data_IF_393919920320
#
_entry.id   IF_393919920320
#
_cell.length_a   1.000
_cell.length_b   1.000
_cell.length_c   1.000
_cell.angle_alpha   90.00
_cell.angle_beta   90.00
_cell.angle_gamma   90.00
#
_symmetry.space_group_name_H-M   'P 1'
#
loop_
_entity.id
_entity.type
_entity.pdbx_description
1 polymer ?
#
# COMPACT_ATOMS: atom_id res chain seq x y z
N UNK A 1 -27.44 30.48 7.52
CA UNK A 1 -26.31 31.12 7.94
C UNK A 1 -25.04 31.09 7.02
N UNK A 2 -24.33 31.91 6.88
CA UNK A 2 -22.91 31.99 6.16
C UNK A 2 -21.77 32.08 6.58
N UNK A 3 -20.99 30.97 5.98
CA UNK A 3 -19.35 31.14 6.71
C UNK A 3 -18.88 32.87 6.23
N UNK A 4 -18.49 32.91 7.52
CA UNK A 4 -17.49 34.45 7.75
C UNK A 4 -16.80 34.55 6.81
N UNK A 5 -16.22 35.91 6.29
CA UNK A 5 -15.41 36.30 5.39
C UNK A 5 -13.21 35.75 5.94
N UNK A 6 -13.72 35.68 6.95
CA UNK A 6 -12.46 35.33 7.50
C UNK A 6 -11.92 33.68 7.17
N UNK A 7 -12.82 33.20 7.55
CA UNK A 7 -13.23 31.65 7.17
C UNK A 7 -13.11 31.06 5.59
N UNK A 8 -13.43 31.65 5.47
CA UNK A 8 -13.72 31.65 3.42
C UNK A 8 -12.52 32.14 3.09
N UNK A 9 -11.40 32.91 3.42
CA UNK A 9 -10.26 33.27 2.94
C UNK A 9 -8.89 32.36 3.37
N UNK A 10 -9.19 31.99 4.59
CA UNK A 10 -8.68 31.00 5.14
C UNK A 10 -8.71 29.45 4.60
N UNK A 11 -9.75 28.86 4.34
CA UNK A 11 -9.64 27.46 3.51
C UNK A 11 -9.26 28.08 2.25
N UNK A 12 -9.37 28.59 1.46
CA UNK A 12 -9.08 29.29 0.45
C UNK A 12 -7.42 29.38 0.04
N UNK A 13 -6.85 29.92 1.31
CA UNK A 13 -5.49 29.86 1.07
C UNK A 13 -5.00 28.60 1.57
N UNK A 14 -5.78 28.06 2.38
CA UNK A 14 -4.51 26.67 3.07
C UNK A 14 -5.17 25.51 2.10
N UNK A 15 -6.43 26.03 0.60
CA UNK A 15 -6.31 25.17 -0.60
C UNK A 15 -7.14 23.94 -0.29
N UNK A 16 -8.02 24.31 0.95
CA UNK A 16 -9.72 23.22 1.28
C UNK A 16 -10.38 22.68 0.25
N UNK A 17 -10.34 21.48 -0.36
CA UNK A 17 -11.09 20.69 -1.36
C UNK A 17 -12.23 21.31 -1.39
N UNK A 18 -12.76 21.24 -2.58
CA UNK A 18 -14.08 21.87 -3.40
C UNK A 18 -15.26 21.29 -2.16
N UNK A 19 -15.33 20.04 -2.43
CA UNK A 19 -16.31 19.28 -1.51
C UNK A 19 -16.23 20.13 -0.11
N UNK A 20 -15.17 19.95 1.41
CA UNK A 20 -15.05 20.26 2.23
C UNK A 20 -15.60 22.12 2.33
N UNK A 21 -14.92 22.46 1.52
CA UNK A 21 -15.56 24.50 1.32
C UNK A 21 -16.83 24.42 1.01
N UNK A 22 -17.28 23.71 0.20
CA UNK A 22 -18.97 24.00 -0.65
C UNK A 22 -19.70 23.35 0.71
N UNK A 23 -19.34 22.11 1.70
CA UNK A 23 -19.96 22.01 2.83
C UNK A 23 -19.73 23.02 3.70
N UNK A 24 -18.70 23.63 3.88
CA UNK A 24 -18.65 24.30 5.34
C UNK A 24 -19.20 25.83 4.73
N UNK A 25 -19.41 26.30 3.61
CA UNK A 25 -19.91 27.54 2.94
C UNK A 25 -21.21 27.58 3.28
N UNK A 26 -21.83 26.56 3.44
CA UNK A 26 -23.13 25.83 3.63
C UNK A 26 -23.64 25.76 4.94
N UNK A 27 -23.20 24.84 5.62
CA UNK A 27 -23.57 24.24 6.84
C UNK A 27 -22.71 25.25 8.16
N UNK A 28 -22.09 26.14 8.18
CA UNK A 28 -21.27 26.77 8.96
C UNK A 28 -20.89 27.90 8.98
N UNK A 29 -21.04 29.03 10.34
CA UNK A 29 -20.33 29.99 10.60
C UNK A 29 -18.95 30.70 10.46
N UNK A 30 -18.25 29.72 11.68
CA UNK A 30 -17.05 29.44 11.62
C UNK A 30 -16.06 28.52 11.58
N UNK A 31 -15.13 28.90 11.37
CA UNK A 31 -14.05 27.65 11.94
C UNK A 31 -14.20 26.74 12.63
N UNK A 32 -14.36 27.49 13.85
CA UNK A 32 -14.33 26.37 15.27
C UNK A 32 -16.09 25.45 14.83
N UNK A 33 -17.09 26.38 14.29
CA UNK A 33 -17.83 25.20 14.00
C UNK A 33 -17.73 24.30 13.19
N UNK A 34 -17.05 24.80 11.74
CA UNK A 34 -16.16 23.56 10.75
C UNK A 34 -15.52 22.71 11.84
N UNK A 35 -14.37 22.39 12.62
CA UNK A 35 -13.80 21.69 13.50
C UNK A 35 -14.86 20.74 14.35
N UNK A 36 -15.61 21.49 14.74
CA UNK A 36 -16.65 20.83 16.14
C UNK A 36 -17.75 20.01 15.39
N UNK A 37 -18.10 19.89 13.32
CA UNK A 37 -19.41 19.57 12.95
C UNK A 37 -19.31 19.11 11.73
N UNK A 38 -17.58 18.90 11.22
CA UNK A 38 -17.42 18.23 10.04
C UNK A 38 -17.28 16.84 10.45
N UNK A 39 -16.86 15.90 9.07
CA UNK A 39 -16.47 15.15 9.10
C UNK A 39 -15.32 14.61 9.80
N UNK A 40 -14.54 13.33 10.41
CA UNK A 40 -13.50 13.54 11.03
C UNK A 40 -11.97 13.81 10.40
N UNK A 41 -12.33 13.26 9.18
CA UNK A 41 -11.33 13.61 7.71
C UNK A 41 -10.99 15.19 7.74
N UNK A 42 -12.07 15.86 7.61
CA UNK A 42 -12.01 17.24 7.35
C UNK A 42 -11.60 17.89 8.59
N UNK A 43 -12.38 17.54 9.81
CA UNK A 43 -11.58 18.49 10.95
C UNK A 43 -9.89 18.26 11.40
N UNK A 44 -9.96 16.92 11.18
CA UNK A 44 -8.31 16.64 11.49
C UNK A 44 -7.78 17.71 10.24
N UNK A 45 -8.23 17.29 8.64
CA UNK A 45 -7.15 18.49 7.99
C UNK A 45 -6.81 19.87 8.63
N UNK A 46 -8.48 20.25 9.29
CA UNK A 46 -8.12 22.05 9.72
C UNK A 46 -7.14 22.01 10.90
N UNK A 47 -7.40 20.58 11.16
CA UNK A 47 -6.56 21.00 13.19
C UNK A 47 -4.94 20.87 12.83
N UNK A 48 -4.66 19.93 11.38
CA UNK A 48 -3.09 20.28 11.14
C UNK A 48 -2.61 20.93 10.28
N UNK A 49 -3.42 22.00 9.78
CA UNK A 49 -3.04 23.11 9.39
C UNK A 49 -2.02 24.02 9.84
N UNK A 50 -1.10 24.53 9.38
CA UNK A 50 0.20 25.54 9.92
C UNK A 50 -0.88 26.72 11.13
N UNK A 51 -0.41 26.77 11.57
CA UNK A 51 -0.81 27.99 12.97
C UNK A 51 -2.15 27.77 13.38
N UNK A 52 -2.73 26.24 13.46
CA UNK A 52 -4.02 26.30 14.03
C UNK A 52 -3.74 25.57 15.28
N UNK A 53 -2.56 24.49 15.52
CA UNK A 53 -2.02 24.04 16.68
C UNK A 53 -0.74 24.38 16.82
N UNK A 54 -0.15 24.72 18.06
CA UNK A 54 1.04 24.48 18.50
C UNK A 54 1.98 23.21 18.03
N UNK A 55 3.40 23.51 17.47
CA UNK A 55 4.07 22.74 17.21
C UNK A 55 3.93 21.09 18.25
N UNK A 56 4.19 21.74 19.37
CA UNK A 56 4.02 20.69 20.54
C UNK A 56 2.59 19.80 20.43
N UNK A 57 1.31 20.17 20.58
CA UNK A 57 0.24 19.79 20.28
C UNK A 57 0.47 18.90 18.87
N UNK A 58 0.71 19.34 18.12
CA UNK A 58 0.80 18.54 16.64
C UNK A 58 1.51 17.15 16.45
N UNK A 59 2.97 17.50 17.23
CA UNK A 59 3.47 15.95 17.34
C UNK A 59 3.17 15.05 17.90
N UNK A 60 2.67 15.56 19.68
CA UNK A 60 1.51 14.31 20.30
C UNK A 60 0.63 13.81 19.53
N UNK A 61 0.09 14.91 18.67
CA UNK A 61 -1.16 13.97 17.81
C UNK A 61 -0.61 13.23 16.80
N UNK A 62 0.69 13.22 15.80
CA UNK A 62 1.45 12.71 15.03
C UNK A 62 1.82 11.52 15.97
N UNK A 63 2.37 11.65 17.09
CA UNK A 63 2.72 10.10 18.00
C UNK A 63 1.37 9.34 17.82
N UNK A 64 0.64 9.79 18.85
CA UNK A 64 -0.76 9.22 19.02
C UNK A 64 -1.02 8.31 17.64
N UNK A 65 -1.75 8.88 16.94
CA UNK A 65 -1.32 7.99 15.35
C UNK A 65 -0.28 7.35 14.52
N UNK A 66 0.93 7.23 14.78
CA UNK A 66 1.70 6.23 14.39
C UNK A 66 1.85 5.43 15.56
N UNK A 67 1.24 5.43 17.01
CA UNK A 67 0.97 4.19 17.94
C UNK A 67 -0.18 3.52 17.79
N UNK A 68 -0.95 4.04 17.13
CA UNK A 68 -2.57 3.40 16.73
C UNK A 68 -1.89 2.50 15.39
N UNK A 69 -0.75 2.88 14.81
CA UNK A 69 -0.59 1.97 13.28
C UNK A 69 0.32 0.82 13.69
N UNK A 70 0.90 1.09 14.97
CA UNK A 70 1.90 -0.47 15.16
C UNK A 70 1.20 -1.15 15.54
N UNK A 71 -0.32 -1.74 15.57
CA UNK A 71 -0.68 -2.93 15.62
C UNK A 71 -0.43 -3.69 14.14
N UNK A 72 -0.38 -3.06 13.00
CA UNK A 72 0.05 -3.77 11.82
C UNK A 72 1.29 -3.91 11.32
N UNK A 73 1.75 -2.70 12.29
CA UNK A 73 3.83 -3.55 12.21
C UNK A 73 3.80 -4.88 12.64
N UNK A 74 3.51 -5.19 14.17
CA UNK A 74 3.94 -5.73 15.14
C UNK A 74 2.87 -7.56 14.43
N UNK A 75 1.81 -7.13 13.82
CA UNK A 75 1.82 -8.33 12.87
C UNK A 75 3.03 -9.19 12.15
N UNK A 76 3.72 -8.22 11.40
CA UNK A 76 4.80 -9.07 10.31
C UNK A 76 5.92 -8.80 10.93
N UNK A 77 6.69 -8.06 12.12
CA UNK A 77 7.83 -7.80 12.25
C UNK A 77 7.97 -7.58 13.69
N UNK A 78 7.62 -8.79 14.45
CA UNK A 78 7.11 -8.82 16.04
C UNK A 78 7.90 -8.33 17.19
N UNK A 79 9.55 -8.29 16.97
CA UNK A 79 10.78 -8.34 17.42
C UNK A 79 11.20 -7.05 17.23
N UNK A 80 10.47 -6.04 16.05
CA UNK A 80 11.32 -4.59 15.54
C UNK A 80 10.54 -3.54 16.40
N UNK A 81 11.11 -3.09 17.44
CA UNK A 81 10.95 -2.55 18.71
C UNK A 81 11.14 -0.72 17.77
N UNK A 82 11.82 -0.65 16.93
CA UNK A 82 12.63 0.65 16.28
C UNK A 82 11.60 1.72 16.17
N UNK A 83 10.42 1.18 15.36
CA UNK A 83 9.28 2.48 15.17
C UNK A 83 8.83 2.93 16.57
N UNK A 84 8.72 2.08 17.78
CA UNK A 84 8.03 2.08 18.77
C UNK A 84 9.12 2.97 19.80
N UNK A 85 10.30 2.83 19.52
CA UNK A 85 11.42 3.34 20.07
C UNK A 85 11.18 4.76 19.39
N UNK A 86 11.09 5.25 18.45
CA UNK A 86 11.23 6.17 17.51
C UNK A 86 9.76 7.49 18.15
N UNK A 87 9.20 6.72 18.23
CA UNK A 87 7.39 7.42 19.07
C UNK A 87 7.85 7.78 20.74
N UNK A 88 8.78 6.82 21.11
CA UNK A 88 8.70 6.83 22.89
C UNK A 88 10.02 8.20 22.58
N UNK A 89 10.92 8.36 21.68
CA UNK A 89 12.25 9.48 22.00
C UNK A 89 11.45 10.56 21.35
N UNK A 90 9.84 10.81 20.74
CA UNK A 90 9.97 12.17 19.98
C UNK A 90 9.04 12.63 21.36
N UNK A 91 8.66 11.71 21.92
CA UNK A 91 7.56 12.02 23.04
C UNK A 91 8.69 12.24 24.73
N UNK A 92 9.63 11.83 25.05
CA UNK A 92 10.72 12.37 25.69
C UNK A 92 11.57 13.18 25.19
N UNK A 93 11.75 13.81 23.58
CA UNK A 93 12.24 14.84 23.48
C UNK A 93 11.64 16.54 23.56
N UNK A 94 9.97 16.33 23.47
CA UNK A 94 9.01 17.09 23.82
C UNK A 94 9.21 17.67 25.19
N UNK A 95 9.46 16.13 25.98
CA UNK A 95 9.35 16.04 27.58
C UNK A 95 10.87 17.02 27.99
N UNK A 96 11.71 17.40 27.28
CA UNK A 96 13.28 17.68 27.68
C UNK A 96 14.23 16.46 28.30
N UNK A 97 13.68 15.22 28.46
CA UNK A 97 14.19 14.41 28.76
C UNK A 97 15.46 13.79 27.56
N UNK A 98 15.01 13.86 26.22
CA UNK A 98 15.90 13.05 25.43
C UNK A 98 16.65 14.20 24.51
N UNK A 99 17.78 13.71 23.99
CA UNK A 99 18.56 15.10 23.01
C UNK A 99 18.18 14.92 21.33
N UNK A 100 18.37 15.55 21.09
CA UNK A 100 18.14 16.16 19.61
C UNK A 100 19.18 15.31 18.85
N UNK A 101 20.21 14.80 19.41
CA UNK A 101 20.82 13.05 19.14
C UNK A 101 20.22 11.84 19.16
N UNK A 102 19.55 11.70 20.13
CA UNK A 102 18.75 10.17 20.74
C UNK A 102 18.02 10.24 19.70
N UNK A 103 17.19 11.35 19.42
CA UNK A 103 15.57 11.86 18.76
C UNK A 103 16.35 11.44 17.37
N UNK A 104 16.93 11.82 16.90
CA UNK A 104 18.22 11.85 15.23
C UNK A 104 18.17 10.31 15.39
N UNK A 105 19.03 9.40 16.12
CA UNK A 105 18.97 8.30 16.17
C UNK A 105 18.15 7.65 16.27
N UNK A 106 16.85 7.66 17.04
CA UNK A 106 15.77 6.88 16.67
C UNK A 106 14.75 6.75 15.85
N UNK A 107 15.34 8.24 15.18
CA UNK A 107 14.10 8.38 14.08
C UNK A 107 14.99 7.72 12.44
N UNK A 108 16.73 7.64 12.64
CA UNK A 108 17.30 7.03 11.55
C UNK A 108 17.04 5.68 11.93
N UNK A 109 16.88 5.26 13.11
CA UNK A 109 16.78 3.63 13.38
C UNK A 109 15.06 3.07 12.59
N UNK A 110 14.42 3.82 12.79
CA UNK A 110 12.57 3.76 11.99
C UNK A 110 12.94 3.75 11.00
N UNK A 111 13.50 5.27 10.11
CA UNK A 111 13.91 4.44 8.71
C UNK A 111 14.30 3.66 8.11
N UNK A 112 15.61 2.90 8.65
CA UNK A 112 16.05 1.70 8.23
C UNK A 112 15.21 0.59 8.79
N UNK A 113 13.86 0.48 9.48
CA UNK A 113 13.04 -0.34 9.81
C UNK A 113 12.44 -0.92 8.42
N UNK A 114 11.54 0.62 7.94
CA UNK A 114 10.58 0.93 6.75
C UNK A 114 11.37 0.21 5.38
N UNK A 115 12.62 0.82 5.51
CA UNK A 115 13.39 0.74 4.13
C UNK A 115 13.61 -0.91 3.99
N UNK A 116 14.01 -1.91 5.28
CA UNK A 116 14.14 -3.06 5.08
C UNK A 116 12.81 -4.02 4.97
N UNK A 117 11.97 -2.80 5.12
CA UNK A 117 10.07 -3.51 5.41
C UNK A 117 10.16 -3.29 3.56
N UNK A 118 10.35 -2.60 3.26
CA UNK A 118 9.81 -2.53 1.83
C UNK A 118 10.76 -3.71 1.23
N UNK A 119 12.21 -3.85 1.35
CA UNK A 119 13.19 -4.49 0.67
C UNK A 119 12.64 -5.79 0.84
N UNK A 120 12.13 -6.63 1.70
CA UNK A 120 11.38 -7.45 2.17
C UNK A 120 10.32 -8.09 1.57
N UNK A 121 9.14 -7.33 1.33
CA UNK A 121 7.99 -7.11 0.62
C UNK A 121 8.74 -7.32 -1.19
N UNK A 122 9.66 -6.49 -1.67
CA UNK A 122 9.67 -6.31 -2.73
C UNK A 122 10.36 -7.66 -3.39
N UNK A 123 11.27 -8.54 -2.66
CA UNK A 123 11.72 -9.55 -2.78
C UNK A 123 11.29 -10.74 -2.93
N UNK A 124 9.77 -10.56 -2.27
CA UNK A 124 8.63 -11.40 -2.08
C UNK A 124 7.65 -11.41 -3.31
N UNK A 125 7.84 -10.36 -3.70
CA UNK A 125 7.12 -10.11 -4.42
C UNK A 125 7.61 -10.47 -5.87
N UNK A 126 9.17 -10.43 -6.29
CA UNK A 126 9.92 -10.68 -7.20
C UNK A 126 9.69 -12.35 -7.65
N UNK A 127 9.94 -12.73 -6.03
CA UNK A 127 9.82 -14.38 -6.30
C UNK A 127 8.51 -15.35 -6.40
N UNK A 128 7.47 -14.25 -5.68
CA UNK A 128 6.14 -14.42 -6.39
C UNK A 128 5.88 -14.57 -7.90
N UNK A 129 6.59 -13.21 -8.66
CA UNK A 129 6.11 -13.46 -10.06
C UNK A 129 7.43 -14.58 -10.46
N UNK A 130 8.69 -14.50 -10.41
CA UNK A 130 9.42 -15.39 -11.06
C UNK A 130 8.61 -17.04 -10.70
N UNK A 131 8.33 -17.44 -9.66
CA UNK A 131 7.48 -18.68 -9.84
C UNK A 131 6.70 -18.99 -10.78
N UNK A 132 5.40 -17.96 -10.68
CA UNK A 132 4.08 -17.64 -11.87
C UNK A 132 4.72 -17.53 -13.63
N UNK A 133 5.92 -17.22 -13.54
CA UNK A 133 6.22 -17.04 -14.93
C UNK A 133 6.78 -18.52 -15.46
N UNK A 134 7.81 -18.77 -14.62
CA UNK A 134 8.47 -20.30 -14.67
C UNK A 134 7.34 -21.20 -14.85
N UNK A 135 5.90 -21.55 -13.85
CA UNK A 135 5.16 -22.37 -14.30
C UNK A 135 4.32 -22.05 -15.55
N UNK A 136 4.23 -20.76 -15.93
CA UNK A 136 3.68 -20.73 -17.27
C UNK A 136 4.71 -20.75 -18.40
N UNK A 137 5.49 -20.79 -18.32
CA UNK A 137 6.80 -21.27 -18.82
C UNK A 137 6.93 -23.15 -19.27
N UNK A 138 6.42 -23.76 -18.13
CA UNK A 138 6.51 -25.35 -17.99
C UNK A 138 5.47 -25.67 -19.09
N UNK A 139 3.73 -24.92 -18.57
CA UNK A 139 3.03 -25.30 -18.85
C UNK A 139 2.73 -24.90 -20.58
N UNK A 140 3.38 -24.10 -21.20
CA UNK A 140 3.45 -23.40 -22.46
C UNK A 140 4.24 -24.73 -23.37
N UNK A 141 5.39 -25.11 -22.56
CA UNK A 141 6.32 -26.05 -22.85
C UNK A 141 5.81 -27.53 -23.23
N UNK A 142 5.12 -27.76 -22.36
CA UNK A 142 4.23 -29.02 -22.36
C UNK A 142 3.02 -28.94 -23.51
N UNK A 143 2.40 -27.68 -23.76
CA UNK A 143 1.51 -27.53 -24.41
C UNK A 143 1.90 -27.88 -26.30
N UNK A 144 3.32 -26.94 -26.12
CA UNK A 144 3.97 -27.43 -27.64
C UNK A 144 4.54 -28.76 -28.03
N UNK A 145 4.71 -29.56 -26.73
CA UNK A 145 5.20 -30.62 -26.76
C UNK A 145 4.23 -31.71 -27.49
N UNK A 146 3.15 -31.44 -26.61
CA UNK A 146 1.92 -32.05 -27.08
C UNK A 146 1.37 -31.70 -28.54
N UNK A 147 0.98 -30.82 -28.98
CA UNK A 147 1.09 -30.74 -30.38
C UNK A 147 1.97 -31.06 -31.38
N UNK A 148 3.21 -30.75 -31.31
CA UNK A 148 4.04 -31.69 -32.01
C UNK A 148 3.72 -33.17 -32.06
N UNK A 149 4.32 -33.51 -30.95
CA UNK A 149 3.44 -35.33 -30.79
C UNK A 149 2.31 -35.46 -31.80
N UNK A 150 1.29 -35.00 -31.62
CA UNK A 150 -0.10 -35.06 -32.39
C UNK A 150 -0.17 -34.73 -33.96
N UNK A 151 1.04 -33.61 -34.55
CA UNK A 151 0.96 -33.61 -35.51
C UNK A 151 2.11 -34.57 -36.23
N UNK A 152 3.29 -34.91 -35.94
CA UNK A 152 3.49 -36.27 -35.93
C UNK A 152 3.19 -37.80 -36.19
N UNK A 153 1.57 -37.65 -35.30
CA UNK A 153 0.73 -38.80 -35.45
C UNK A 153 0.23 -38.82 -36.47
N UNK A 154 -0.77 -37.36 -36.75
CA UNK A 154 -1.31 -37.34 -38.15
C UNK A 154 -0.26 -37.65 -39.59
N UNK A 155 0.67 -36.72 -39.29
CA UNK A 155 1.49 -37.11 -40.51
C UNK A 155 1.96 -38.47 -41.06
N UNK A 156 2.33 -38.91 -40.12
CA UNK A 156 2.46 -41.08 -39.84
C UNK A 156 1.11 -41.87 -40.46
N UNK A 157 -0.01 -41.27 -39.93
CA UNK A 157 -1.34 -41.80 -40.60
C UNK A 157 -1.90 -41.27 -42.03
N UNK A 158 -1.45 -39.93 -42.60
CA UNK A 158 -1.29 -39.77 -43.70
C UNK A 158 -0.49 -40.32 -44.71
N UNK A 159 0.76 -40.56 -44.56
CA UNK A 159 1.56 -41.34 -45.13
C UNK A 159 1.10 -42.71 -45.68
N UNK A 160 0.89 -43.55 -44.24
CA UNK A 160 -0.07 -44.76 -44.68
C UNK A 160 -1.11 -45.14 -45.60
N UNK A 161 -2.27 -44.08 -45.28
CA UNK A 161 -3.39 -43.72 -46.22
C UNK A 161 -3.39 -43.30 -47.44
N UNK A 162 -1.92 -42.55 -47.91
CA UNK A 162 -1.74 -42.35 -49.54
C UNK A 162 -0.95 -43.85 -49.94
N UNK A 163 0.44 -44.24 -48.96
CA UNK A 163 0.93 -45.65 -49.99
C UNK A 163 0.59 -46.95 -49.11
N UNK A 164 -0.37 -47.05 -48.14
CA UNK A 164 -0.57 -48.32 -47.98
C UNK A 164 -1.69 -49.26 -48.86
N UNK A 165 -1.73 -50.06 -49.42
CA UNK A 165 -2.71 -50.88 -50.10
C UNK A 165 -3.64 -51.22 -48.46
N UNK A 166 -5.25 -51.90 -49.46
CA UNK A 166 -6.26 -52.17 -48.39
C UNK A 166 -6.04 -53.30 -47.54
N UNK A 167 -6.16 -52.86 -45.82
CA UNK A 167 -5.67 -53.39 -44.76
C UNK A 167 -6.09 -54.45 -44.96
N UNK A 168 -6.00 -55.67 -44.80
CA UNK A 168 -6.65 -57.33 -44.60
C UNK A 168 -7.21 -57.51 -43.08
N UNK A 169 -8.75 -57.10 -43.02
CA UNK A 169 -9.61 -57.10 -41.71
C UNK A 169 -10.20 -58.58 -41.69
N UNK A 170 -9.41 -59.77 -41.74
CA UNK A 170 -9.82 -60.87 -41.57
C UNK A 170 -10.54 -60.87 -39.98
N UNK A 171 -11.46 -61.84 -39.84
CA UNK A 171 -12.25 -62.00 -38.29
C UNK A 171 -11.61 -63.35 -38.02
N UNK A 172 -10.30 -63.19 -36.97
CA UNK A 172 -10.34 -64.68 -36.36
C UNK A 172 -11.57 -65.36 -36.00
N UNK A 173 -11.34 -66.45 -36.73
CA UNK A 173 -12.57 -67.62 -36.02
C UNK A 173 -11.95 -68.41 -35.03
#
# INVERSE_FOLDING_TARGET
MKLNQTAINWLKENSACYEGFTWASKECTTLAEVVATARPDWAIWVYTRPGVLDDRTLWLFACWCAEQSLVNWYKVYLEDHRPKQAIEARRGWLEGTVTDQELLAAWSAAWSAESAAWSAESAAWSAARSAAESAAESAWSAAESAWAAESAWAAQANWLRENATTPNFVDKV
#
